data_IF_594447138668
#
_entry.id   IF_594447138668
#
_cell.length_a   1.000
_cell.length_b   1.000
_cell.length_c   1.000
_cell.angle_alpha   90.00
_cell.angle_beta   90.00
_cell.angle_gamma   90.00
#
_symmetry.space_group_name_H-M   'P 1'
#
loop_
_entity.id
_entity.type
_entity.pdbx_description
1 polymer ?
#
# COMPACT_ATOMS: atom_id res chain seq x y z
N UNK A 1 16.83 -5.29 -54.54
CA UNK A 1 16.67 -7.10 -54.62
C UNK A 1 17.36 -7.72 -53.36
N UNK A 2 18.78 -7.55 -53.16
CA UNK A 2 19.36 -7.95 -51.95
C UNK A 2 19.02 -7.22 -50.27
N UNK A 3 19.38 -6.44 -50.85
CA UNK A 3 18.88 -5.69 -49.36
C UNK A 3 17.74 -5.79 -49.03
N UNK A 4 16.48 -6.03 -49.50
CA UNK A 4 15.24 -6.72 -49.22
C UNK A 4 15.13 -7.94 -48.73
N UNK A 5 15.97 -8.91 -49.27
CA UNK A 5 15.96 -10.30 -48.65
C UNK A 5 17.10 -10.42 -47.29
N UNK A 6 18.20 -9.54 -47.69
CA UNK A 6 18.37 -9.33 -46.25
C UNK A 6 17.79 -9.03 -44.84
N UNK A 7 16.80 -8.13 -45.32
CA UNK A 7 16.20 -7.49 -44.39
C UNK A 7 14.87 -8.32 -44.08
N UNK A 8 14.37 -9.14 -44.76
CA UNK A 8 13.33 -10.82 -44.42
C UNK A 8 14.51 -11.47 -43.28
N UNK A 9 15.31 -11.54 -44.11
CA UNK A 9 16.06 -13.18 -43.55
C UNK A 9 16.69 -12.53 -42.10
N UNK A 10 16.83 -11.34 -41.54
CA UNK A 10 17.40 -10.89 -40.16
C UNK A 10 15.96 -10.86 -39.20
N UNK A 11 14.91 -10.42 -39.77
CA UNK A 11 13.32 -10.34 -39.18
C UNK A 11 13.16 -12.37 -38.99
N UNK A 12 13.27 -12.80 -40.31
CA UNK A 12 13.21 -14.10 -39.84
C UNK A 12 14.24 -14.69 -38.68
N UNK A 13 15.34 -14.36 -38.53
CA UNK A 13 16.36 -14.85 -37.57
C UNK A 13 15.93 -14.11 -36.20
N UNK A 14 15.18 -12.90 -36.15
CA UNK A 14 14.96 -12.61 -35.21
C UNK A 14 13.55 -12.97 -34.42
N UNK A 15 12.83 -13.01 -35.29
CA UNK A 15 11.45 -13.81 -34.84
C UNK A 15 11.91 -14.84 -34.24
N UNK A 16 13.07 -15.94 -35.16
CA UNK A 16 12.96 -17.22 -34.53
C UNK A 16 13.65 -17.00 -32.82
N UNK A 17 14.82 -16.07 -32.53
CA UNK A 17 15.74 -15.94 -31.56
C UNK A 17 14.33 -15.39 -30.57
N UNK A 18 13.74 -14.59 -30.93
CA UNK A 18 13.16 -14.47 -29.74
C UNK A 18 11.40 -14.70 -29.35
N UNK A 19 11.50 -15.58 -30.58
CA UNK A 19 9.49 -16.92 -30.19
C UNK A 19 9.68 -17.75 -28.95
N UNK A 20 9.60 -17.05 -28.02
CA UNK A 20 9.05 -18.29 -26.74
C UNK A 20 8.99 -20.27 -27.10
N UNK A 21 10.04 -20.56 -26.39
CA UNK A 21 9.99 -22.10 -26.19
C UNK A 21 9.20 -22.37 -25.25
N UNK A 22 7.77 -23.17 -25.62
CA UNK A 22 7.22 -24.18 -24.81
C UNK A 22 7.94 -25.42 -24.41
N UNK A 23 7.77 -26.08 -23.31
CA UNK A 23 7.68 -27.52 -22.98
C UNK A 23 6.44 -27.99 -23.71
N UNK A 24 6.66 -29.23 -24.16
CA UNK A 24 5.48 -30.14 -24.53
C UNK A 24 4.08 -29.84 -22.90
N UNK A 25 4.22 -30.01 -22.06
CA UNK A 25 3.50 -30.22 -21.20
C UNK A 25 3.06 -28.43 -20.29
N UNK A 26 3.40 -27.53 -20.77
CA UNK A 26 2.47 -26.06 -20.69
C UNK A 26 0.81 -25.71 -21.20
N UNK A 27 0.47 -25.09 -20.99
CA UNK A 27 -0.43 -24.55 -21.66
C UNK A 27 -0.52 -24.05 -22.90
N UNK A 28 -1.45 -23.87 -23.64
CA UNK A 28 -1.38 -23.82 -25.27
C UNK A 28 -1.22 -22.55 -25.12
N UNK A 29 -0.62 -22.01 -25.72
CA UNK A 29 -0.16 -20.50 -26.21
C UNK A 29 -1.14 -19.69 -27.46
N UNK A 30 -1.96 -19.00 -27.32
CA UNK A 30 -2.43 -18.31 -28.43
C UNK A 30 -2.02 -17.73 -29.59
N UNK A 31 -2.57 -17.99 -30.69
CA UNK A 31 -1.69 -17.52 -31.84
C UNK A 31 -0.94 -16.21 -31.83
N UNK A 32 -0.04 -15.42 -32.06
CA UNK A 32 0.43 -14.47 -32.26
C UNK A 32 1.20 -13.91 -33.55
N UNK A 33 1.35 -12.83 -33.90
CA UNK A 33 2.41 -12.55 -35.03
C UNK A 33 3.44 -12.16 -35.01
N UNK A 34 3.82 -11.32 -33.85
CA UNK A 34 5.31 -10.58 -33.49
C UNK A 34 5.53 -11.26 -32.19
N UNK A 35 6.92 -11.99 -32.34
CA UNK A 35 7.27 -12.83 -30.78
C UNK A 35 7.51 -11.19 -29.48
N UNK A 36 7.99 -10.54 -29.85
CA UNK A 36 8.24 -9.17 -28.91
C UNK A 36 7.57 -8.48 -28.53
N UNK A 37 6.05 -8.28 -29.48
CA UNK A 37 5.00 -6.94 -28.94
C UNK A 37 3.87 -8.55 -28.17
N UNK A 38 3.69 -9.82 -29.27
CA UNK A 38 2.63 -10.89 -28.73
C UNK A 38 0.94 -10.22 -28.51
N UNK A 39 0.73 -10.25 -27.98
CA UNK A 39 -0.49 -10.04 -27.44
C UNK A 39 -0.93 -8.76 -26.87
N UNK A 40 0.16 -7.80 -26.59
CA UNK A 40 0.18 -6.94 -25.69
C UNK A 40 -0.83 -5.40 -25.91
N UNK A 41 -1.01 -5.59 -26.89
CA UNK A 41 -1.74 -4.43 -27.69
C UNK A 41 -3.55 -4.86 -27.30
N UNK A 42 -3.46 -6.33 -27.36
CA UNK A 42 -5.49 -6.49 -27.64
C UNK A 42 -5.16 -6.64 -25.34
N UNK A 43 -4.30 -6.96 -25.19
CA UNK A 43 -4.24 -6.70 -23.59
C UNK A 43 -4.39 -5.68 -23.08
N UNK A 44 -3.78 -4.56 -23.76
CA UNK A 44 -3.74 -3.04 -23.02
C UNK A 44 -5.08 -2.21 -23.33
N UNK A 45 -5.68 -2.53 -24.83
CA UNK A 45 -6.90 -1.93 -25.52
C UNK A 45 -7.85 -2.54 -25.61
N UNK A 46 -8.39 -4.01 -25.31
CA UNK A 46 -9.46 -4.28 -25.89
C UNK A 46 -9.43 -5.74 -24.45
N UNK A 47 -8.68 -5.74 -23.65
CA UNK A 47 -8.36 -6.66 -22.56
C UNK A 47 -9.58 -7.51 -22.43
N UNK A 48 -11.04 -7.03 -22.26
CA UNK A 48 -12.12 -7.82 -21.75
C UNK A 48 -12.45 -8.75 -22.79
N UNK A 49 -12.65 -8.47 -23.91
CA UNK A 49 -13.36 -8.74 -25.29
C UNK A 49 -11.63 -9.93 -25.48
N UNK A 50 -10.85 -9.95 -25.27
CA UNK A 50 -9.68 -10.69 -26.25
C UNK A 50 -9.45 -11.93 -25.11
N UNK A 51 -9.64 -11.76 -23.48
CA UNK A 51 -10.03 -12.73 -22.57
C UNK A 51 -10.97 -13.45 -22.80
N UNK A 52 -12.13 -12.80 -22.87
CA UNK A 52 -12.99 -13.47 -23.36
C UNK A 52 -13.24 -14.06 -24.31
N UNK A 53 -12.44 -14.45 -25.32
CA UNK A 53 -12.50 -14.48 -27.02
C UNK A 53 -11.48 -15.84 -26.49
N UNK A 54 -10.30 -15.60 -25.52
CA UNK A 54 -9.04 -16.57 -25.60
C UNK A 54 -9.64 -17.84 -24.75
N UNK A 55 -10.76 -17.43 -23.64
CA UNK A 55 -11.17 -18.81 -22.77
C UNK A 55 -12.28 -19.22 -23.42
N UNK A 56 -13.00 -18.88 -24.42
CA UNK A 56 -14.02 -19.05 -25.51
C UNK A 56 -13.30 -20.59 -26.21
N UNK A 57 -12.22 -19.62 -27.05
CA UNK A 57 -10.96 -20.68 -27.49
C UNK A 57 -10.55 -21.71 -27.92
N UNK A 58 -9.66 -21.29 -26.23
CA UNK A 58 -8.41 -21.94 -25.82
C UNK A 58 -8.57 -22.86 -24.56
N UNK A 59 -9.99 -22.31 -23.70
CA UNK A 59 -10.27 -22.87 -22.33
C UNK A 59 -9.45 -22.50 -21.32
N UNK A 60 -9.14 -22.82 -20.05
CA UNK A 60 -8.50 -22.20 -19.06
C UNK A 60 -7.24 -24.11 -18.53
N UNK A 61 -6.04 -23.66 -17.97
CA UNK A 61 -5.42 -22.53 -18.23
C UNK A 61 -4.86 -22.04 -19.89
N UNK A 62 -4.68 -20.86 -20.23
CA UNK A 62 -3.92 -20.82 -21.32
C UNK A 62 -2.83 -19.81 -21.32
N UNK A 63 -1.89 -19.62 -22.65
CA UNK A 63 -0.88 -19.19 -22.53
C UNK A 63 -0.96 -17.98 -23.34
N UNK A 64 -0.90 -16.54 -22.75
CA UNK A 64 -0.56 -15.23 -23.73
C UNK A 64 1.02 -14.86 -23.88
N UNK A 65 0.75 -14.05 -24.76
CA UNK A 65 2.65 -12.79 -24.56
C UNK A 65 2.07 -11.65 -23.89
N UNK A 66 2.90 -11.16 -23.21
CA UNK A 66 2.58 -9.23 -22.86
C UNK A 66 4.06 -9.38 -22.92
N UNK A 67 4.53 -7.88 -23.33
CA UNK A 67 6.00 -7.59 -23.17
C UNK A 67 6.96 -8.60 -23.67
N UNK A 68 6.56 -9.88 -24.24
CA UNK A 68 7.68 -10.05 -24.95
C UNK A 68 7.56 -11.18 -24.01
N UNK A 69 6.88 -11.66 -22.68
CA UNK A 69 6.93 -12.72 -21.62
C UNK A 69 5.93 -13.25 -21.91
N UNK A 70 6.34 -14.74 -22.18
CA UNK A 70 4.69 -15.39 -22.21
C UNK A 70 4.25 -15.36 -20.45
N UNK A 71 2.87 -15.28 -20.52
CA UNK A 71 1.92 -15.22 -18.96
C UNK A 71 0.90 -15.73 -19.33
N UNK A 72 0.85 -17.01 -18.40
CA UNK A 72 -0.19 -18.19 -18.24
C UNK A 72 -1.54 -17.22 -17.97
N UNK A 73 -2.70 -17.23 -18.05
CA UNK A 73 -3.90 -17.01 -17.61
C UNK A 73 -4.59 -17.94 -17.25
N UNK A 74 -5.18 -18.00 -15.83
CA UNK A 74 -5.82 -19.03 -15.13
C UNK A 74 -7.48 -18.28 -14.74
N UNK A 75 -8.58 -18.53 -15.08
CA UNK A 75 -9.66 -18.40 -14.84
C UNK A 75 -10.40 -19.35 -13.55
N UNK A 76 -11.95 -19.55 -13.59
CA UNK A 76 -12.82 -19.93 -12.56
C UNK A 76 -12.03 -21.28 -12.31
N UNK A 77 -12.05 -21.64 -12.84
CA UNK A 77 -11.75 -23.67 -12.62
C UNK A 77 -10.56 -23.44 -11.89
N UNK A 78 -9.29 -23.12 -12.17
CA UNK A 78 -7.97 -23.34 -11.83
C UNK A 78 -7.25 -22.02 -10.63
N UNK A 79 -8.64 -21.10 -10.70
CA UNK A 79 -7.73 -19.91 -9.75
C UNK A 79 -8.17 -20.76 -8.35
N UNK A 80 -8.59 -21.33 -7.97
CA UNK A 80 -8.42 -22.05 -6.24
C UNK A 80 -7.17 -22.65 -5.88
N UNK A 81 -6.93 -23.14 -7.16
CA UNK A 81 -6.07 -24.22 -7.18
C UNK A 81 -4.48 -22.96 -6.97
N UNK A 82 -4.55 -22.09 -7.64
CA UNK A 82 -3.30 -21.06 -7.83
C UNK A 82 -3.50 -20.35 -6.50
N UNK A 83 -4.54 -19.94 -6.19
CA UNK A 83 -4.65 -19.42 -4.79
C UNK A 83 -4.60 -19.39 -3.41
N UNK A 84 -4.48 -21.42 -3.51
CA UNK A 84 -3.80 -22.17 -2.28
C UNK A 84 -2.63 -22.57 -2.00
N UNK A 85 -2.04 -22.67 -3.63
CA UNK A 85 -0.87 -22.90 -3.64
C UNK A 85 0.39 -21.69 -3.59
N UNK A 86 -0.60 -20.94 -1.94
CA UNK A 86 0.75 -19.86 -1.81
C UNK A 86 2.15 -20.07 -1.61
N UNK A 87 2.75 -21.27 -1.24
CA UNK A 87 4.30 -21.68 -1.23
C UNK A 87 4.94 -21.26 -2.57
N UNK A 88 3.85 -21.84 -3.87
CA UNK A 88 4.46 -22.01 -4.63
C UNK A 88 4.41 -20.43 -6.08
N UNK A 89 3.53 -19.83 -5.28
CA UNK A 89 2.91 -18.66 -6.10
C UNK A 89 3.13 -17.10 -5.40
N UNK A 90 4.53 -16.29 -5.67
CA UNK A 90 4.88 -14.95 -4.84
C UNK A 90 4.01 -14.15 -5.31
N UNK A 91 2.90 -13.30 -5.16
CA UNK A 91 2.70 -12.06 -6.03
C UNK A 91 3.77 -11.17 -5.85
N UNK A 92 4.84 -11.15 -4.85
CA UNK A 92 5.59 -10.16 -4.67
C UNK A 92 7.26 -10.23 -6.18
N UNK A 93 7.02 -11.19 -6.25
CA UNK A 93 8.71 -11.58 -6.95
C UNK A 93 8.13 -11.10 -8.16
N UNK A 94 6.75 -11.04 -8.89
CA UNK A 94 6.01 -9.97 -10.09
C UNK A 94 6.73 -8.68 -10.02
N UNK A 95 6.78 -8.16 -8.58
CA UNK A 95 6.64 -6.44 -7.92
C UNK A 95 8.03 -6.33 -8.16
N UNK A 96 9.04 -7.25 -7.70
CA UNK A 96 10.25 -7.45 -7.27
C UNK A 96 11.62 -6.68 -8.31
N UNK A 97 10.44 -6.71 -9.87
CA UNK A 97 11.42 -5.91 -10.51
C UNK A 97 11.05 -4.77 -10.74
N UNK A 98 10.26 -4.33 -10.05
CA UNK A 98 10.00 -2.80 -10.08
C UNK A 98 10.25 -1.65 -8.97
N UNK A 99 10.83 -1.29 -8.83
CA UNK A 99 11.01 0.08 -7.75
C UNK A 99 10.58 1.17 -8.69
N UNK A 100 10.22 2.54 -7.58
CA UNK A 100 9.47 3.32 -8.00
C UNK A 100 9.86 3.78 -9.19
N UNK A 101 11.37 4.09 -9.40
CA UNK A 101 12.22 4.72 -11.10
C UNK A 101 11.61 3.70 -12.02
N UNK A 102 11.57 2.48 -12.46
CA UNK A 102 11.32 1.73 -12.65
C UNK A 102 10.26 1.99 -13.51
N UNK A 103 8.57 2.00 -11.81
CA UNK A 103 7.83 1.70 -12.54
C UNK A 103 7.34 3.67 -13.16
N UNK A 104 8.00 4.37 -13.04
CA UNK A 104 7.87 5.63 -13.91
C UNK A 104 8.32 5.53 -15.48
N UNK A 105 9.78 4.61 -15.18
CA UNK A 105 10.40 4.62 -16.71
C UNK A 105 9.41 3.69 -17.79
N UNK A 106 8.72 2.76 -16.76
CA UNK A 106 7.64 1.53 -17.55
C UNK A 106 6.33 2.41 -17.98
N UNK A 107 6.09 3.35 -17.70
CA UNK A 107 4.45 3.97 -18.27
C UNK A 107 4.27 4.37 -19.80
N UNK A 108 2.90 4.20 -20.09
CA UNK A 108 3.24 4.16 -21.86
C UNK A 108 3.45 5.65 -22.29
N UNK A 109 4.10 6.41 -21.61
CA UNK A 109 4.16 8.09 -22.06
C UNK A 109 5.48 8.64 -21.66
N UNK A 110 6.29 6.88 -21.49
CA UNK A 110 7.72 7.40 -21.25
C UNK A 110 8.60 7.38 -22.43
N UNK A 111 8.97 8.43 -22.88
CA UNK A 111 9.76 8.37 -23.98
C UNK A 111 11.28 8.25 -23.26
N UNK A 112 12.07 7.26 -23.69
CA UNK A 112 13.25 7.21 -23.23
C UNK A 112 14.47 7.99 -23.73
N UNK A 113 14.24 8.65 -25.53
CA UNK A 113 14.66 9.38 -25.81
C UNK A 113 14.56 11.03 -25.69
N UNK A 114 13.68 11.25 -24.76
CA UNK A 114 13.48 12.70 -23.66
C UNK A 114 13.64 12.32 -22.79
N UNK A 115 13.79 11.93 -21.50
CA UNK A 115 13.84 11.96 -20.06
C UNK A 115 13.97 13.11 -19.74
N UNK A 116 12.91 13.86 -19.03
CA UNK A 116 12.83 14.96 -18.11
C UNK A 116 13.49 14.53 -17.00
N UNK A 117 14.95 14.41 -16.54
CA UNK A 117 15.32 13.86 -15.45
C UNK A 117 14.88 15.26 -14.04
N UNK A 118 14.81 16.35 -14.21
CA UNK A 118 14.44 17.44 -13.46
C UNK A 118 13.22 16.83 -12.56
N UNK A 119 12.03 16.58 -13.47
CA UNK A 119 11.26 16.11 -13.15
C UNK A 119 10.72 14.66 -12.48
N UNK A 120 11.57 13.81 -13.24
CA UNK A 120 11.77 12.50 -12.35
C UNK A 120 12.46 12.68 -10.77
N UNK A 121 14.05 13.49 -10.79
CA UNK A 121 14.30 14.03 -9.56
C UNK A 121 13.31 14.73 -8.62
N UNK A 122 12.42 15.78 -8.74
CA UNK A 122 11.78 16.43 -8.61
C UNK A 122 10.31 15.36 -7.87
N UNK A 123 10.10 14.74 -8.38
CA UNK A 123 8.94 13.67 -8.03
C UNK A 123 9.41 12.58 -7.08
N UNK A 124 10.81 12.40 -7.12
CA UNK A 124 11.27 11.31 -6.26
C UNK A 124 11.27 11.79 -5.06
N UNK A 125 11.95 13.38 -4.95
CA UNK A 125 12.30 14.13 -3.92
C UNK A 125 10.77 14.12 -3.26
N UNK A 126 10.02 14.48 -3.91
CA UNK A 126 8.50 15.03 -3.15
C UNK A 126 8.58 13.60 -2.56
N UNK A 127 7.88 12.34 -3.10
CA UNK A 127 7.19 11.38 -2.60
C UNK A 127 8.66 10.59 -1.34
N UNK A 128 9.95 11.14 -1.45
CA UNK A 128 10.53 10.66 -0.12
C UNK A 128 9.74 11.50 0.84
N UNK A 129 10.29 13.08 1.10
CA UNK A 129 10.13 13.93 1.58
C UNK A 129 8.59 13.37 2.16
N UNK A 130 7.34 13.43 1.69
CA UNK A 130 6.15 13.14 2.30
C UNK A 130 6.04 11.57 2.67
N UNK A 131 7.01 10.69 2.13
CA UNK A 131 6.43 9.41 3.02
C UNK A 131 7.56 9.20 4.21
N UNK A 132 8.55 9.89 4.23
CA UNK A 132 9.78 9.72 5.63
C UNK A 132 8.74 11.09 6.94
N UNK A 133 8.64 12.31 6.13
CA UNK A 133 8.33 13.05 7.37
C UNK A 133 6.81 12.56 7.93
N UNK A 134 6.31 12.55 7.09
CA UNK A 134 5.03 12.23 7.65
C UNK A 134 4.50 10.35 8.75
N UNK A 135 5.49 9.56 7.93
CA UNK A 135 5.85 8.27 8.45
C UNK A 135 6.41 8.24 9.62
N UNK A 136 7.62 8.84 9.92
CA UNK A 136 8.44 9.00 11.18
C UNK A 136 7.72 10.16 12.20
N UNK A 137 7.21 10.98 12.13
CA UNK A 137 5.80 11.47 13.02
C UNK A 137 4.70 10.56 13.69
N UNK A 138 4.32 9.65 12.65
CA UNK A 138 3.42 8.73 13.04
C UNK A 138 3.98 7.89 14.18
N UNK A 139 5.15 6.89 13.61
CA UNK A 139 6.10 6.17 14.09
C UNK A 139 6.51 6.60 15.58
N UNK A 140 6.98 8.21 15.85
CA UNK A 140 7.21 8.94 17.13
C UNK A 140 5.87 8.64 17.75
N UNK A 141 4.89 9.01 17.35
CA UNK A 141 3.68 9.14 18.46
C UNK A 141 2.75 7.85 18.71
N UNK A 142 2.90 6.61 17.79
CA UNK A 142 3.02 5.64 18.32
C UNK A 142 3.70 4.95 19.42
N UNK A 143 5.30 5.54 19.34
CA UNK A 143 6.11 4.78 20.33
C UNK A 143 5.53 5.37 21.44
N UNK A 144 5.28 6.81 21.59
CA UNK A 144 4.60 7.43 22.57
C UNK A 144 3.48 6.80 23.04
N UNK A 145 2.69 6.94 22.78
CA UNK A 145 1.46 6.18 22.67
C UNK A 145 1.67 4.38 23.38
N UNK A 146 2.30 3.70 22.99
CA UNK A 146 2.64 2.62 23.76
C UNK A 146 3.24 2.40 24.82
N UNK A 147 4.41 3.53 25.20
CA UNK A 147 5.24 3.55 26.09
C UNK A 147 4.62 4.13 27.08
N UNK A 148 3.94 4.97 26.79
CA UNK A 148 3.07 5.71 27.73
C UNK A 148 1.57 4.98 28.72
N UNK A 149 1.83 3.95 28.06
CA UNK A 149 0.46 3.05 28.05
C UNK A 149 0.47 1.44 29.07
N UNK A 150 1.32 1.61 30.02
CA UNK A 150 1.82 0.25 30.03
C UNK A 150 0.19 -0.91 30.49
N UNK A 151 -0.83 -0.22 30.76
CA UNK A 151 -2.03 -1.05 30.73
C UNK A 151 -2.37 -2.07 29.44
N UNK A 152 -1.08 -1.79 28.59
CA UNK A 152 -1.43 -2.53 27.10
C UNK A 152 -0.46 -3.46 26.80
N UNK A 153 0.86 -3.43 27.39
CA UNK A 153 2.11 -4.21 26.99
C UNK A 153 2.04 -5.93 27.17
N UNK A 154 1.51 -5.92 28.25
CA UNK A 154 1.20 -7.84 28.25
C UNK A 154 0.36 -8.11 27.23
N UNK A 155 -0.58 -7.46 26.84
CA UNK A 155 -1.79 -7.88 26.13
C UNK A 155 -1.12 -7.81 24.32
N UNK A 156 -0.29 -6.59 24.02
CA UNK A 156 0.90 -6.67 22.39
C UNK A 156 1.25 -7.28 22.64
N UNK A 157 2.07 -7.69 23.36
CA UNK A 157 3.34 -8.16 23.81
C UNK A 157 3.25 -10.38 23.88
N UNK A 158 1.59 -10.47 23.98
CA UNK A 158 1.25 -11.79 23.95
C UNK A 158 0.91 -11.92 22.31
N UNK A 159 -0.11 -11.72 21.75
CA UNK A 159 -0.14 -11.47 20.31
C UNK A 159 1.53 -11.65 19.56
N UNK A 160 1.83 -10.23 19.85
CA UNK A 160 3.42 -10.39 18.83
C UNK A 160 4.37 -11.50 19.05
N UNK A 161 4.33 -11.99 20.68
CA UNK A 161 5.32 -12.78 20.79
C UNK A 161 4.99 -14.62 20.12
N UNK A 162 3.75 -14.26 20.21
CA UNK A 162 2.63 -15.33 19.78
C UNK A 162 2.96 -15.95 18.18
N UNK A 163 2.46 -15.02 17.42
CA UNK A 163 2.80 -14.78 16.19
C UNK A 163 4.16 -15.11 15.71
N UNK A 164 5.27 -14.33 16.58
CA UNK A 164 6.50 -14.37 16.01
C UNK A 164 6.84 -16.34 16.12
N UNK A 165 6.37 -16.77 17.77
CA UNK A 165 6.91 -17.95 17.63
C UNK A 165 6.25 -19.12 16.48
N UNK A 166 5.15 -18.96 16.41
CA UNK A 166 4.01 -19.43 15.07
C UNK A 166 5.17 -19.63 14.16
N UNK A 167 5.46 -18.26 13.66
CA UNK A 167 6.71 -17.98 12.27
C UNK A 167 8.08 -18.28 12.51
N UNK A 168 8.57 -18.93 13.66
CA UNK A 168 9.79 -18.33 13.74
C UNK A 168 10.47 -17.28 12.84
N UNK A 169 10.20 -16.03 13.42
CA UNK A 169 10.41 -14.75 12.77
C UNK A 169 10.35 -14.47 11.66
N UNK A 170 10.12 -15.97 10.41
CA UNK A 170 10.11 -15.40 9.37
C UNK A 170 8.71 -15.60 8.77
N UNK A 171 7.97 -14.40 8.16
CA UNK A 171 6.40 -14.19 7.57
C UNK A 171 6.68 -13.52 6.40
N UNK A 172 5.56 -13.85 5.88
CA UNK A 172 5.33 -12.72 4.74
C UNK A 172 4.54 -11.64 5.01
N UNK A 173 4.08 -10.67 4.42
CA UNK A 173 3.46 -9.11 4.32
C UNK A 173 1.90 -9.72 4.88
N UNK A 174 1.68 -10.82 3.88
CA UNK A 174 0.03 -11.44 4.58
C UNK A 174 0.17 -11.60 5.50
N UNK A 175 1.03 -12.59 6.22
CA UNK A 175 0.95 -12.74 7.87
C UNK A 175 0.81 -12.04 8.28
N UNK A 176 1.61 -10.76 8.10
CA UNK A 176 1.66 -9.24 9.52
C UNK A 176 -0.34 -9.21 9.55
N UNK A 177 -0.86 -9.49 8.47
CA UNK A 177 -2.42 -9.12 8.59
C UNK A 177 -3.09 -9.98 10.43
N UNK A 178 -2.24 -11.40 10.33
CA UNK A 178 -2.65 -12.05 11.49
C UNK A 178 -2.63 -10.80 13.23
N UNK A 179 -2.01 -10.09 13.35
CA UNK A 179 -1.33 -9.63 14.73
C UNK A 179 -2.80 -8.18 14.40
N UNK A 180 -4.28 -8.75 14.45
CA UNK A 180 -5.20 -8.08 14.76
C UNK A 180 -4.88 -6.76 15.81
N UNK A 181 -4.66 -6.99 17.39
CA UNK A 181 -4.45 -5.75 18.14
C UNK A 181 -3.84 -4.85 17.75
N UNK A 182 -2.29 -4.96 17.58
CA UNK A 182 -1.46 -4.52 16.92
C UNK A 182 -2.10 -3.57 16.21
N UNK A 183 -2.66 -3.84 14.72
CA UNK A 183 -3.54 -3.34 13.68
C UNK A 183 -4.17 -2.32 14.68
N UNK A 184 -5.48 -2.61 15.51
CA UNK A 184 -6.20 -1.91 15.62
C UNK A 184 -5.69 -0.79 17.15
N UNK A 185 -4.33 -1.30 17.49
CA UNK A 185 -3.61 -0.40 18.12
C UNK A 185 -3.14 0.99 17.42
N UNK A 186 -2.79 0.61 16.30
CA UNK A 186 -1.67 1.39 15.31
C UNK A 186 -2.91 2.07 14.76
N UNK A 187 -4.36 1.69 14.30
CA UNK A 187 -5.60 2.31 13.85
C UNK A 187 -5.34 3.61 14.85
N UNK A 188 -6.04 3.33 16.55
CA UNK A 188 -6.30 3.82 17.47
C UNK A 188 -5.10 5.44 17.80
N UNK A 189 -3.98 4.97 17.67
CA UNK A 189 -2.85 5.77 17.22
C UNK A 189 -3.15 6.63 16.68
N UNK A 190 -3.06 6.58 15.33
CA UNK A 190 -3.30 7.47 13.74
C UNK A 190 -4.50 7.99 14.08
N UNK A 191 -5.63 7.95 15.01
CA UNK A 191 -6.89 8.17 14.92
C UNK A 191 -6.57 9.64 16.40
N UNK A 192 -5.71 8.92 17.00
CA UNK A 192 -5.28 10.15 18.04
C UNK A 192 -4.40 10.60 17.59
N UNK A 193 -3.92 11.10 16.45
CA UNK A 193 -2.96 12.33 15.90
C UNK A 193 -2.73 13.86 16.29
N UNK A 194 -4.36 14.18 17.12
CA UNK A 194 -4.28 15.49 17.98
C UNK A 194 -4.31 16.82 16.67
N UNK A 195 -3.97 16.18 15.45
CA UNK A 195 -4.16 17.05 14.25
C UNK A 195 -5.88 17.71 14.37
N UNK A 196 -6.06 19.22 14.22
CA UNK A 196 -7.10 19.90 14.15
C UNK A 196 -7.44 20.41 12.59
N UNK A 197 -6.63 20.10 11.73
CA UNK A 197 -7.09 20.20 10.32
C UNK A 197 -6.01 19.55 9.29
N UNK A 198 -6.58 18.77 8.73
CA UNK A 198 -5.84 17.66 7.63
C UNK A 198 -6.59 18.19 6.16
N UNK A 199 -5.64 17.99 5.46
CA UNK A 199 -5.77 17.74 3.99
C UNK A 199 -6.49 18.30 3.16
N UNK A 200 -5.86 20.03 2.51
CA UNK A 200 -6.27 20.48 2.03
C UNK A 200 -6.48 19.99 0.86
N UNK A 201 -7.83 20.71 0.28
CA UNK A 201 -8.53 20.97 -1.40
C UNK A 201 -8.81 22.31 -1.44
N UNK A 202 -8.35 22.49 -3.44
CA UNK A 202 -8.92 23.46 -3.60
C UNK A 202 -9.93 23.25 -4.61
N UNK A 203 -11.20 23.74 -4.45
CA UNK A 203 -12.59 24.18 -5.63
C UNK A 203 -11.38 24.31 -7.12
N UNK A 204 -11.25 23.52 -7.89
CA UNK A 204 -11.04 23.43 -9.42
C UNK A 204 -12.20 24.07 -10.41
N UNK A 205 -13.23 24.00 -10.24
CA UNK A 205 -14.77 24.38 -11.36
C UNK A 205 -14.83 25.81 -10.81
N UNK A 206 -15.73 25.97 -11.23
CA UNK A 206 -16.23 27.74 -10.92
C UNK A 206 -16.71 27.86 -9.77
N UNK A 207 -17.55 27.10 -9.02
CA UNK A 207 -18.06 26.56 -8.16
C UNK A 207 -18.33 25.35 -7.49
N UNK A 208 -18.96 25.32 -6.26
CA UNK A 208 -18.94 24.17 -5.47
C UNK A 208 -20.27 24.40 -5.07
N UNK A 209 -21.38 23.69 -5.03
CA UNK A 209 -22.60 24.16 -4.34
C UNK A 209 -22.79 22.42 -3.53
N UNK A 210 -22.54 23.18 -1.93
CA UNK A 210 -23.70 22.05 -0.63
C UNK A 210 -24.71 21.81 -0.96
N UNK A 211 -25.31 21.15 -0.34
CA UNK A 211 -26.74 20.20 -0.51
C UNK A 211 -27.82 21.56 0.42
N UNK A 212 -26.92 21.87 1.40
CA UNK A 212 -27.94 22.84 2.02
C UNK A 212 -27.87 24.34 0.74
N UNK A 213 -27.65 24.46 -0.06
CA UNK A 213 -27.56 25.30 -0.60
C UNK A 213 -26.49 26.46 -0.91
N UNK A 214 -25.69 26.52 0.54
CA UNK A 214 -24.19 27.10 0.19
C UNK A 214 -23.21 26.77 -1.36
N UNK A 215 -22.67 27.83 -1.58
CA UNK A 215 -21.55 27.96 -2.39
C UNK A 215 -20.45 28.57 -2.55
N UNK A 216 -19.35 27.31 -2.92
CA UNK A 216 -18.02 27.99 -2.79
C UNK A 216 -17.34 28.32 -4.09
N UNK A 217 -16.52 29.43 -4.37
CA UNK A 217 -15.95 29.65 -5.62
C UNK A 217 -14.48 29.38 -6.24
N UNK A 218 -14.07 28.77 -7.27
CA UNK A 218 -13.41 28.31 -7.72
C UNK A 218 -11.84 28.90 -7.01
N UNK A 219 -10.92 28.26 -6.37
CA UNK A 219 -9.72 28.41 -5.96
C UNK A 219 -9.62 28.32 -4.63
N UNK A 220 -10.83 28.62 -4.15
CA UNK A 220 -11.40 28.11 -2.42
C UNK A 220 -10.45 27.00 -1.71
N UNK A 221 -9.55 27.30 -1.02
CA UNK A 221 -9.36 26.23 0.01
C UNK A 221 -10.38 25.49 0.88
N UNK A 222 -10.65 24.21 1.13
CA UNK A 222 -11.49 23.84 1.53
C UNK A 222 -10.83 22.73 2.51
N UNK A 223 -10.70 22.70 4.44
CA UNK A 223 -9.96 21.76 5.26
C UNK A 223 -10.72 20.92 5.48
N UNK A 224 -10.24 19.63 6.16
CA UNK A 224 -11.11 18.66 6.80
C UNK A 224 -10.82 18.77 8.28
N UNK A 225 -12.07 19.09 9.08
CA UNK A 225 -12.09 18.88 10.58
C UNK A 225 -11.70 18.51 11.32
N UNK A 226 -10.09 17.61 11.42
CA UNK A 226 -9.94 16.54 11.75
C UNK A 226 -10.42 16.03 13.39
N UNK A 227 -10.38 16.84 14.18
CA UNK A 227 -11.31 16.68 15.28
C UNK A 227 -12.42 15.83 15.53
N UNK A 228 -13.29 16.90 14.53
CA UNK A 228 -15.14 16.39 14.45
C UNK A 228 -15.32 14.77 13.92
N UNK A 229 -14.38 14.69 13.05
CA UNK A 229 -13.97 13.67 12.50
C UNK A 229 -13.58 12.44 13.04
N UNK A 230 -12.33 12.54 13.38
CA UNK A 230 -12.04 11.21 14.26
C UNK A 230 -12.46 11.16 15.75
N UNK A 231 -13.16 12.28 16.50
CA UNK A 231 -13.78 11.82 17.94
C UNK A 231 -14.90 12.40 17.43
N UNK A 232 -15.83 11.95 16.24
CA UNK A 232 -16.84 11.83 16.17
C UNK A 232 -17.78 10.60 17.55
N UNK A 233 -18.86 11.21 18.66
CA UNK A 233 -19.15 10.34 19.04
C UNK A 233 -20.31 9.22 18.51
N UNK A 234 -21.03 10.04 17.20
CA UNK A 234 -21.47 9.00 16.42
C UNK A 234 -20.97 7.60 15.82
N UNK A 235 -19.91 7.58 15.75
CA UNK A 235 -18.94 6.60 15.45
C UNK A 235 -18.47 6.11 16.26
N UNK A 236 -17.73 6.96 17.72
CA UNK A 236 -17.10 6.24 18.68
C UNK A 236 -17.37 6.13 20.14
N UNK A 237 -18.87 6.81 20.47
CA UNK A 237 -19.65 7.28 21.66
C UNK A 237 -19.35 7.93 22.09
N UNK A 238 -19.71 8.50 23.09
CA UNK A 238 -19.53 9.75 24.12
C UNK A 238 -18.51 9.98 24.84
N UNK A 239 -17.71 9.05 25.26
CA UNK A 239 -15.81 8.74 25.32
C UNK A 239 -15.16 8.76 24.28
N UNK A 240 -15.51 9.88 22.82
CA UNK A 240 -14.83 9.32 21.84
C UNK A 240 -13.14 9.66 21.72
N UNK A 241 -12.98 10.30 23.01
CA UNK A 241 -11.81 10.97 22.96
C UNK A 241 -10.72 10.00 23.57
N UNK A 242 -11.42 8.91 24.89
CA UNK A 242 -10.24 7.96 25.27
C UNK A 242 -9.83 7.00 24.15
N UNK A 243 -8.93 7.00 24.70
CA UNK A 243 -7.82 6.07 23.66
C UNK A 243 -8.07 4.19 24.38
N UNK A 244 -8.73 3.53 23.25
CA UNK A 244 -9.66 2.35 22.96
C UNK A 244 -8.81 1.48 22.06
N UNK A 245 -7.73 1.24 22.15
CA UNK A 245 -6.99 0.56 21.30
C UNK A 245 -7.26 -0.89 21.00
N UNK A 246 -8.35 -1.52 21.57
CA UNK A 246 -8.69 -3.08 20.81
C UNK A 246 -10.42 -2.85 20.19
N UNK A 247 -10.99 -1.31 20.18
CA UNK A 247 -12.46 -1.38 19.74
C UNK A 247 -12.87 -1.52 18.33
N UNK A 248 -11.55 -1.98 17.76
CA UNK A 248 -11.85 -2.38 16.34
C UNK A 248 -10.95 -3.75 16.10
N UNK A 249 -10.64 -4.15 17.22
CA UNK A 249 -10.57 -6.18 16.68
C UNK A 249 -11.56 -7.06 16.19
N UNK A 250 -12.71 -6.71 16.87
CA UNK A 250 -13.90 -7.93 16.65
C UNK A 250 -14.23 -7.26 15.07
N UNK A 251 -14.02 -6.07 14.29
CA UNK A 251 -14.31 -5.91 13.42
C UNK A 251 -13.31 -6.10 12.11
N UNK A 252 -12.16 -6.72 12.68
CA UNK A 252 -10.72 -6.68 12.24
C UNK A 252 -10.85 -5.56 11.25
N UNK A 253 -10.59 -4.42 11.32
CA UNK A 253 -10.63 -3.34 10.48
C UNK A 253 -9.04 -3.05 10.40
N UNK A 254 -8.50 -2.76 9.01
CA UNK A 254 -7.10 -2.11 8.76
C UNK A 254 -7.01 -0.91 9.36
N UNK A 255 -6.48 -0.49 9.80
CA UNK A 255 -5.78 1.10 10.24
C UNK A 255 -5.31 1.68 8.71
N UNK A 256 -5.23 1.30 7.66
CA UNK A 256 -5.13 1.41 6.42
C UNK A 256 -6.44 2.33 6.24
N UNK A 257 -7.78 1.39 6.52
CA UNK A 257 -9.16 1.35 5.65
C UNK A 257 -9.95 3.00 6.13
N UNK A 258 -9.86 3.40 5.45
CA UNK A 258 -10.28 5.38 4.99
C UNK A 258 -12.33 4.75 5.34
N UNK A 259 -12.71 5.38 6.10
CA UNK A 259 -13.94 5.70 5.83
C UNK A 259 -14.25 7.10 6.49
N UNK A 260 -15.45 7.30 6.39
CA UNK A 260 -15.78 8.73 6.86
C UNK A 260 -15.62 9.75 7.82
N UNK A 261 -15.61 8.80 9.08
CA UNK A 261 -14.83 9.38 10.50
C UNK A 261 -13.43 9.39 10.66
N UNK A 262 -13.18 7.96 9.89
CA UNK A 262 -11.49 7.72 9.84
C UNK A 262 -11.15 8.38 8.83
N UNK A 263 -10.36 9.44 9.06
CA UNK A 263 -9.77 10.78 7.34
C UNK A 263 -8.58 10.60 7.50
N UNK A 264 -7.72 9.93 8.52
CA UNK A 264 -5.84 10.61 8.66
C UNK A 264 -5.31 10.11 7.40
N UNK A 265 -5.96 9.32 6.28
CA UNK A 265 -5.23 9.10 5.16
C UNK A 265 -6.39 10.19 3.87
N UNK A 266 -6.84 10.67 4.53
CA UNK A 266 -7.91 11.53 3.51
C UNK A 266 -8.97 10.28 3.03
N UNK A 267 -9.66 10.88 2.01
CA UNK A 267 -10.96 9.82 1.69
C UNK A 267 -11.37 10.30 0.00
N UNK A 268 -12.18 9.06 -0.17
CA UNK A 268 -12.43 8.62 -1.46
C UNK A 268 -11.35 8.89 -2.85
N UNK A 269 -11.70 9.43 -3.99
CA UNK A 269 -10.36 9.17 -5.04
C UNK A 269 -8.77 9.55 -4.63
N UNK A 270 -8.61 10.38 -3.80
CA UNK A 270 -7.76 11.43 -3.11
C UNK A 270 -7.28 10.65 -1.71
N UNK A 271 -7.87 9.38 -1.49
CA UNK A 271 -7.14 8.92 -0.01
C UNK A 271 -5.72 8.74 -0.60
N UNK A 272 -4.89 8.64 0.79
CA UNK A 272 -3.52 8.55 0.79
C UNK A 272 -3.16 7.57 -0.31
N UNK A 273 -2.78 7.13 -1.31
CA UNK A 273 -1.71 6.39 -2.01
C UNK A 273 -0.71 5.51 -1.21
N UNK A 274 -0.01 5.71 -0.36
CA UNK A 274 1.22 5.16 0.40
C UNK A 274 0.49 4.87 2.23
N UNK A 275 -1.01 4.62 2.24
CA UNK A 275 -1.69 4.15 3.08
C UNK A 275 -1.56 2.67 3.59
N UNK A 276 -1.02 2.07 2.76
CA UNK A 276 -0.93 0.83 3.24
C UNK A 276 0.67 0.45 3.51
N UNK A 277 1.63 1.27 2.88
CA UNK A 277 3.20 1.49 3.08
C UNK A 277 3.19 1.97 4.35
N UNK A 278 2.48 2.86 4.84
CA UNK A 278 2.76 3.64 6.21
C UNK A 278 2.20 2.76 7.30
N UNK A 279 1.23 2.13 7.31
CA UNK A 279 1.19 0.95 8.22
C UNK A 279 1.94 -0.36 8.23
N UNK A 280 1.98 -0.33 7.79
CA UNK A 280 3.08 -2.08 7.04
C UNK A 280 4.50 -1.49 7.83
N UNK A 281 4.83 0.16 7.48
CA UNK A 281 6.12 0.47 8.50
C UNK A 281 5.98 0.47 9.77
N UNK A 282 4.42 0.91 10.08
CA UNK A 282 4.30 1.52 11.91
C UNK A 282 4.32 -0.17 12.50
N UNK A 283 3.54 -0.79 11.63
CA UNK A 283 3.16 -2.17 12.09
C UNK A 283 4.79 -2.90 12.71
N UNK A 284 5.61 -2.72 11.71
CA UNK A 284 7.15 -3.88 11.14
C UNK A 284 7.91 -3.00 12.84
N UNK A 285 7.65 -1.68 12.41
CA UNK A 285 8.70 -1.07 13.70
C UNK A 285 7.83 -1.58 14.99
N UNK A 286 7.21 -1.64 15.23
CA UNK A 286 6.06 -1.88 16.85
C UNK A 286 6.32 -3.17 17.05
N UNK A 287 6.62 -4.21 16.06
CA UNK A 287 6.78 -5.16 16.32
C UNK A 287 7.78 -5.85 16.99
N UNK A 288 9.02 -5.37 16.00
CA UNK A 288 10.36 -5.44 16.50
C UNK A 288 10.68 -4.86 18.16
N UNK A 289 9.98 -3.27 18.26
CA UNK A 289 10.38 -2.74 19.12
C UNK A 289 9.48 -3.86 20.90
N UNK A 290 7.82 -4.18 20.32
CA UNK A 290 7.49 -5.00 21.32
C UNK A 290 8.19 -6.08 21.96
N UNK A 291 8.65 -7.14 20.57
CA UNK A 291 9.64 -7.98 21.11
C UNK A 291 11.24 -7.90 21.32
N UNK A 292 11.89 -6.62 21.64
CA UNK A 292 13.29 -6.84 21.76
C UNK A 292 13.62 -5.91 22.86
N UNK A 293 12.35 -4.68 23.37
CA UNK A 293 12.74 -4.09 24.52
C UNK A 293 11.11 -3.40 25.28
N UNK A 294 11.54 -3.06 26.43
CA UNK A 294 10.15 -2.80 27.36
C UNK A 294 10.70 -0.99 26.99
N UNK A 295 9.35 -0.47 26.38
CA UNK A 295 9.86 0.66 26.36
C UNK A 295 8.69 1.79 27.09
N UNK A 296 9.36 2.54 28.30
CA UNK A 296 8.55 3.30 29.02
C UNK A 296 9.08 4.97 28.69
N UNK A 297 7.97 6.08 28.90
CA UNK A 297 8.38 7.37 29.18
C UNK A 297 8.93 7.43 30.69
N UNK A 298 9.22 8.05 31.07
CA UNK A 298 10.40 8.78 32.43
C UNK A 298 9.10 8.69 33.43
N UNK A 299 8.23 9.02 33.30
CA UNK A 299 6.82 9.52 34.35
C UNK A 299 6.09 7.95 34.68
N UNK A 300 6.31 7.01 33.54
CA UNK A 300 5.53 6.12 32.95
C UNK A 300 3.86 6.72 32.59
N UNK A 301 3.62 7.78 32.69
CA UNK A 301 2.00 8.91 32.07
C UNK A 301 2.46 8.88 30.73
N UNK A 302 1.25 9.06 29.79
CA UNK A 302 1.38 9.89 28.20
C UNK A 302 1.75 11.06 28.34
N UNK A 303 3.37 11.56 27.59
CA UNK A 303 3.36 12.90 27.73
C UNK A 303 2.36 13.65 26.76
N UNK A 304 2.20 15.07 27.18
CA UNK A 304 1.40 15.58 26.46
C UNK A 304 1.83 16.14 24.68
N UNK A 305 0.91 15.85 23.82
CA UNK A 305 1.46 16.21 22.70
C UNK A 305 1.72 18.03 22.66
N UNK A 306 3.02 18.64 21.78
CA UNK A 306 2.69 19.91 21.59
C UNK A 306 2.04 20.39 20.15
N UNK A 307 1.37 21.22 20.41
CA UNK A 307 0.49 21.90 19.41
C UNK A 307 1.12 22.89 18.46
N UNK A 308 1.33 22.82 17.26
CA UNK A 308 2.19 23.43 16.38
C UNK A 308 1.43 24.62 15.50
N UNK A 309 0.37 25.22 15.26
CA UNK A 309 -0.48 25.79 14.73
C UNK A 309 -1.66 24.65 14.81
N UNK A 310 -2.07 24.14 13.71
CA UNK A 310 -3.63 23.17 13.64
C UNK A 310 -2.88 21.83 13.96
N UNK A 311 -1.67 21.49 13.84
CA UNK A 311 -0.83 20.46 13.79
C UNK A 311 -0.19 20.01 15.21
N UNK A 312 -0.24 18.67 15.55
CA UNK A 312 0.26 17.96 16.32
C UNK A 312 1.41 17.55 16.53
N UNK A 313 2.74 18.04 17.30
CA UNK A 313 3.88 17.34 16.98
C UNK A 313 4.34 16.00 18.21
N UNK A 314 5.43 15.44 18.24
CA UNK A 314 5.60 14.01 19.17
C UNK A 314 6.04 14.57 20.03
N UNK A 315 5.38 14.63 21.36
CA UNK A 315 6.10 14.59 22.68
C UNK A 315 7.71 15.08 22.49
N UNK A 316 8.48 16.28 23.19
CA UNK A 316 9.54 16.50 23.00
C UNK A 316 10.64 15.74 24.33
N UNK A 317 9.78 14.41 25.34
CA UNK A 317 9.98 13.70 26.14
C UNK A 317 11.13 12.96 25.73
N UNK A 318 12.25 12.83 26.45
CA UNK A 318 13.11 11.17 26.31
C UNK A 318 12.04 9.79 26.26
N UNK A 319 12.23 8.84 25.97
CA UNK A 319 11.67 7.31 26.20
C UNK A 319 13.27 6.27 26.46
N UNK A 320 12.90 5.73 27.77
CA UNK A 320 13.73 4.73 27.65
C UNK A 320 13.61 3.11 27.52
N UNK A 321 14.40 2.57 26.78
CA UNK A 321 14.66 1.72 26.45
C UNK A 321 15.30 0.73 26.93
N UNK A 322 14.64 -0.63 27.80
CA UNK A 322 15.66 -1.41 28.51
C UNK A 322 15.17 -2.79 27.82
N UNK A 323 16.02 -3.72 27.06
CA UNK A 323 16.16 -4.60 26.58
C UNK A 323 15.17 -5.90 27.07
N UNK A 324 14.50 -6.52 26.70
CA UNK A 324 13.65 -7.72 27.10
C UNK A 324 15.20 -8.97 27.30
N UNK A 325 14.64 -9.48 28.34
CA UNK A 325 15.56 -10.58 28.48
C UNK A 325 15.21 -11.39 27.32
N UNK A 326 15.97 -12.48 26.68
CA UNK A 326 15.55 -13.54 25.79
C UNK A 326 15.05 -14.82 26.65
N UNK A 327 13.62 -15.18 26.46
CA UNK A 327 13.33 -15.98 27.14
C UNK A 327 13.08 -17.17 26.34
#
# INVERSE_FOLDING_TARGET
MIALLSFIFLLIVFIYIKSPRLSENEPPLVPYTIPVIGHTFSYLFNTENFMKKCLKEYGEPFNIIIFGRVTTVVAQKYLPEVTKAHENFDSFEVIKENDILEFYMSQPNFDPSNVNYSYLADLLIFLIVVGISTTGRSLANLLFDYAGRPEYWDELYEEVSTFNKECNGKFSLNDINKMIKLDSFIRESLRHTDDIIIAPRAVTTDHFSFSNGYTIPKGRNVFDFSDDCLYSESQYGSDSKSFKPFQFVSQNISASKVDRTYVIFGGGRHACPGRFYAVLVLKLFLYNVILKYHVRTENGNMPKKIMTGPFAIPPKESLIFEQRKET
#
